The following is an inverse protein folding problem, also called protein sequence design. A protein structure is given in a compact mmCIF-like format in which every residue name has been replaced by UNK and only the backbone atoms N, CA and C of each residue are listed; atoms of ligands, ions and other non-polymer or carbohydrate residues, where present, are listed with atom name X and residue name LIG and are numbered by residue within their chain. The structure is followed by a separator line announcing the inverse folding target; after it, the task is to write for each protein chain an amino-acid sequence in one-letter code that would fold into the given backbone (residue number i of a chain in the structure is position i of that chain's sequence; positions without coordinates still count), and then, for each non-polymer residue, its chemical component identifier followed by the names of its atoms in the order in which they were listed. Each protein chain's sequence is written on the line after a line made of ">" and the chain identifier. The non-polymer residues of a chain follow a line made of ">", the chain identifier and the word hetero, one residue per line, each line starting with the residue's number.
data_IF_838402949960
#
_entry.id   IF_838402949960
#
_cell.length_a   1.000
_cell.length_b   1.000
_cell.length_c   1.000
_cell.angle_alpha   90.00
_cell.angle_beta   90.00
_cell.angle_gamma   90.00
#
_symmetry.space_group_name_H-M   'P 1'
#
loop_
_entity.id
_entity.type
_entity.pdbx_description
1 polymer ?
#
# COMPACT_ATOMS: atom_id res chain seq x y z
N UNK A 1 -31.83 -8.70 -15.41
CA UNK A 1 -30.90 -8.27 -15.87
C UNK A 1 -29.90 -7.57 -15.17
N UNK A 2 -28.60 -7.81 -14.89
CA UNK A 2 -27.35 -6.88 -14.29
C UNK A 2 -26.97 -5.93 -15.16
N UNK A 3 -26.45 -4.43 -15.09
CA UNK A 3 -26.07 -3.90 -15.92
C UNK A 3 -24.81 -4.13 -14.91
N UNK A 4 -23.70 -4.13 -16.23
CA UNK A 4 -22.08 -3.97 -15.70
C UNK A 4 -21.90 -2.95 -16.37
N UNK A 5 -20.52 -2.53 -15.95
CA UNK A 5 -19.41 -1.58 -16.28
C UNK A 5 -18.01 -1.43 -15.59
N UNK A 6 -17.37 -1.69 -16.97
CA UNK A 6 -16.12 -1.57 -17.27
C UNK A 6 -15.67 -0.94 -16.77
N UNK A 7 -14.20 -0.46 -15.80
CA UNK A 7 -13.16 0.33 -15.63
C UNK A 7 -12.14 0.21 -16.32
N UNK A 8 -11.13 1.21 -16.11
CA UNK A 8 -9.36 0.54 -15.88
C UNK A 8 -9.17 0.35 -14.97
N UNK A 9 -8.19 -0.68 -14.42
CA UNK A 9 -7.56 -0.98 -12.71
C UNK A 9 -7.50 0.56 -12.50
N UNK A 10 -8.02 0.75 -11.48
CA UNK A 10 -7.79 2.11 -10.96
C UNK A 10 -6.74 1.85 -9.93
N UNK A 11 -6.69 3.40 -9.30
CA UNK A 11 -5.02 3.36 -8.08
C UNK A 11 -6.31 3.70 -6.61
N UNK A 12 -5.27 3.37 -5.61
CA UNK A 12 -6.20 4.07 -4.23
C UNK A 12 -5.37 5.21 -3.64
N UNK A 13 -5.80 6.70 -3.81
CA UNK A 13 -5.01 7.40 -3.32
C UNK A 13 -4.53 7.96 -1.95
N UNK A 14 -5.22 7.24 -1.23
CA UNK A 14 -4.99 6.88 0.43
C UNK A 14 -5.28 5.90 1.38
N UNK A 15 -4.08 4.96 1.24
CA UNK A 15 -4.43 3.77 1.78
C UNK A 15 -3.24 3.53 3.00
N UNK A 16 -4.13 3.10 4.08
CA UNK A 16 -2.90 2.36 5.36
C UNK A 16 -3.35 0.62 5.39
N UNK A 17 -1.72 0.58 5.25
CA UNK A 17 -1.77 -1.21 5.20
C UNK A 17 -1.07 -1.61 6.54
N UNK A 18 -1.02 -0.24 7.59
CA UNK A 18 0.12 -1.27 8.67
C UNK A 18 0.92 -1.68 8.76
N UNK A 19 1.20 -2.98 9.82
CA UNK A 19 2.80 -3.80 9.58
C UNK A 19 2.18 -4.89 10.06
N UNK A 20 3.77 -5.68 9.53
CA UNK A 20 3.50 -7.10 10.16
C UNK A 20 2.40 -7.79 9.49
N UNK A 21 1.63 -8.75 11.08
CA UNK A 21 0.26 -9.81 10.79
C UNK A 21 -0.76 -9.10 10.18
N UNK A 22 -0.79 -7.81 10.16
CA UNK A 22 -1.95 -6.68 9.39
C UNK A 22 -1.59 -6.57 8.11
N UNK A 23 -0.09 -5.95 7.66
CA UNK A 23 -0.06 -5.75 6.42
C UNK A 23 -0.69 -7.22 5.47
N UNK A 24 0.05 -8.43 6.38
CA UNK A 24 0.29 -9.80 5.39
C UNK A 24 -1.79 -10.19 5.23
N UNK A 25 -2.65 -9.43 6.00
CA UNK A 25 -3.82 -9.92 6.13
C UNK A 25 -4.54 -8.74 5.22
N UNK A 26 -4.36 -7.65 5.22
CA UNK A 26 -5.25 -6.77 4.05
C UNK A 26 -4.44 -6.53 2.64
N UNK A 27 -3.18 -6.48 2.42
CA UNK A 27 -2.61 -6.22 1.42
C UNK A 27 -3.40 -6.95 0.18
N UNK A 28 -3.61 -8.11 0.40
CA UNK A 28 -4.37 -9.05 -0.52
C UNK A 28 -5.48 -8.37 -1.22
N UNK A 29 -6.37 -7.92 -0.29
CA UNK A 29 -7.47 -7.62 -0.50
C UNK A 29 -7.13 -5.65 -1.03
N UNK A 30 -6.11 -5.12 -1.23
CA UNK A 30 -5.62 -4.29 -2.02
C UNK A 30 -5.40 -4.94 -3.37
N UNK A 31 -5.25 -5.87 -3.53
CA UNK A 31 -3.51 -5.99 -4.78
C UNK A 31 -5.02 -6.60 -5.80
N UNK A 32 -5.90 -7.28 -5.44
CA UNK A 32 -6.93 -8.12 -6.30
C UNK A 32 -7.49 -6.83 -6.99
N UNK A 33 -8.06 -5.40 -6.74
CA UNK A 33 -8.62 -4.07 -7.46
C UNK A 33 -7.49 -3.36 -7.72
N UNK A 34 -6.56 -2.85 -7.32
CA UNK A 34 -6.03 -1.63 -6.95
C UNK A 34 -4.24 -1.81 -8.05
N UNK A 35 -4.26 -1.33 -8.80
CA UNK A 35 -2.77 -1.29 -9.31
C UNK A 35 -1.41 -0.81 -8.99
N UNK A 36 -1.90 0.34 -8.30
CA UNK A 36 -1.08 1.71 -7.35
C UNK A 36 -1.64 1.58 -5.99
N UNK A 37 -1.00 2.25 -5.15
CA UNK A 37 -1.77 3.10 -4.02
C UNK A 37 -0.43 4.53 -3.59
N UNK A 38 -1.20 5.22 -2.79
CA UNK A 38 -0.33 6.11 -1.91
C UNK A 38 -0.58 5.16 -0.26
N UNK A 39 0.52 4.98 0.11
CA UNK A 39 0.79 4.53 1.08
C UNK A 39 0.89 5.22 2.41
N UNK A 40 -0.08 5.67 3.13
CA UNK A 40 0.19 6.61 4.43
C UNK A 40 1.74 6.06 5.28
N UNK A 41 1.76 7.08 6.03
CA UNK A 41 2.99 6.70 6.78
C UNK A 41 3.26 7.13 8.20
N UNK A 42 1.86 6.79 9.14
CA UNK A 42 1.52 7.18 9.93
C UNK A 42 1.66 5.79 10.88
N UNK A 43 3.09 4.86 10.64
CA UNK A 43 3.34 3.81 11.51
C UNK A 43 3.93 4.28 12.76
N UNK A 44 3.80 3.41 14.02
CA UNK A 44 4.48 3.13 15.13
C UNK A 44 5.88 2.71 15.14
N UNK A 45 7.09 3.28 14.90
CA UNK A 45 7.25 5.06 14.85
C UNK A 45 6.55 5.16 13.24
N UNK A 46 6.63 6.31 13.02
CA UNK A 46 5.92 7.23 11.81
C UNK A 46 7.03 6.88 10.66
N UNK A 47 7.01 6.99 9.44
CA UNK A 47 8.06 7.11 8.13
C UNK A 47 8.30 8.00 7.94
N UNK A 48 9.27 8.78 8.57
CA UNK A 48 9.88 9.98 8.53
C UNK A 48 10.80 10.57 7.81
N UNK A 49 11.57 9.36 7.03
CA UNK A 49 12.88 9.27 6.17
C UNK A 49 12.99 8.65 5.31
N UNK A 50 13.81 8.55 4.24
CA UNK A 50 13.79 7.83 2.73
C UNK A 50 14.00 6.58 2.89
N UNK A 51 14.66 6.18 4.09
CA UNK A 51 15.14 4.80 4.19
C UNK A 51 14.14 4.25 5.28
N UNK A 52 13.07 4.76 6.03
CA UNK A 52 11.94 4.21 6.63
C UNK A 52 11.19 3.68 5.40
N UNK A 53 10.80 4.97 4.75
CA UNK A 53 10.33 4.45 3.27
C UNK A 53 10.69 3.54 2.48
N UNK A 54 11.87 3.40 2.33
CA UNK A 54 12.60 2.05 1.88
C UNK A 54 11.89 1.02 2.04
N UNK A 55 12.21 0.53 3.37
CA UNK A 55 12.49 -0.43 4.44
C UNK A 55 10.90 -1.00 4.24
N UNK A 56 9.98 -0.11 4.36
CA UNK A 56 8.44 -0.19 4.46
C UNK A 56 7.95 -0.86 3.10
N UNK A 57 8.70 -0.20 2.17
CA UNK A 57 8.07 -0.71 0.46
C UNK A 57 8.33 -1.64 0.67
N UNK A 58 9.67 -2.49 0.83
CA UNK A 58 10.55 -3.72 0.88
C UNK A 58 9.94 -4.65 1.64
N UNK A 59 9.26 -4.53 2.93
CA UNK A 59 8.12 -5.33 3.96
C UNK A 59 6.47 -5.62 2.87
N UNK A 60 6.12 -4.86 2.42
CA UNK A 60 5.16 -4.26 1.89
C UNK A 60 5.36 -5.53 -0.28
N UNK A 61 6.51 -5.09 -0.52
CA UNK A 61 6.61 -5.70 -1.64
C UNK A 61 7.08 -7.71 -1.14
N UNK A 62 7.88 -7.90 -0.32
CA UNK A 62 7.62 -9.00 0.65
C UNK A 62 6.30 -9.33 0.98
N UNK A 63 5.31 -8.97 1.32
CA UNK A 63 4.04 -9.52 1.84
C UNK A 63 3.27 -9.88 0.26
N UNK A 64 3.18 -9.61 -0.60
CA UNK A 64 2.43 -9.81 -1.68
C UNK A 64 2.30 -10.97 -2.12
N UNK A 65 1.03 -11.59 -2.72
CA UNK A 65 0.59 -12.57 -3.11
C UNK A 65 1.84 -12.69 -4.37
N UNK A 66 2.49 -13.79 -4.93
CA UNK A 66 2.85 -14.44 -6.01
C UNK A 66 2.57 -13.85 -7.23
N UNK A 67 1.05 -13.84 -7.63
CA UNK A 67 0.17 -13.41 -8.45
C UNK A 67 -0.12 -11.85 -9.06
N UNK A 68 -0.14 -11.62 -7.68
CA UNK A 68 -0.32 -10.49 -7.91
C UNK A 68 0.90 -9.26 -8.47
N UNK A 69 0.31 -7.73 -8.69
CA UNK A 69 0.88 -6.89 -9.27
C UNK A 69 0.58 -5.21 -8.46
N UNK A 70 1.35 -5.12 -7.74
CA UNK A 70 0.87 -3.86 -7.15
C UNK A 70 2.07 -2.60 -6.79
N UNK A 71 2.06 -1.10 -7.05
CA UNK A 71 3.20 -0.05 -6.86
C UNK A 71 2.50 0.45 -5.66
N UNK A 72 3.36 0.47 -4.53
CA UNK A 72 3.18 0.99 -3.41
C UNK A 72 3.64 2.35 -3.75
N UNK A 73 2.80 3.83 -3.58
CA UNK A 73 3.61 5.45 -3.82
C UNK A 73 4.04 5.72 -2.50
N UNK A 74 4.87 5.64 -2.12
CA UNK A 74 5.74 5.93 -0.66
C UNK A 74 5.29 7.42 -0.41
N UNK A 75 5.25 7.80 0.65
CA UNK A 75 4.99 8.77 1.26
C UNK A 75 5.79 9.40 2.88
N UNK A 76 6.07 10.44 3.39
CA UNK A 76 6.89 10.48 4.87
C UNK A 76 5.68 11.52 5.24
N UNK A 77 6.02 10.81 6.95
CA UNK A 77 4.97 11.54 7.94
C UNK A 77 5.91 13.01 7.74
N UNK A 78 5.29 14.17 7.21
CA UNK A 78 5.13 15.58 8.23
C UNK A 78 5.51 15.48 9.58
N UNK A 79 6.53 15.72 10.02
CA UNK A 79 7.45 16.04 11.67
C UNK A 79 8.22 17.02 12.18
N UNK A 80 8.38 17.65 12.73
CA UNK A 80 9.03 18.72 13.06
C UNK A 80 10.68 18.23 13.69
N UNK A 81 11.01 17.10 13.46
CA UNK A 81 12.37 16.43 13.10
C UNK A 81 12.41 16.59 11.57
#
# INVERSE_FOLDING_TARGET
>A
MSTTITLPRPDDWHLHLRDGAMLNTVLPHTTRHFDRAIIMPNLVPPVVRADHARAYRDRILAAMPADATFTPLMTLYLTED
#
